data_IF_053805703917
#
_entry.id   IF_053805703917
#
_cell.length_a   1.000
_cell.length_b   1.000
_cell.length_c   1.000
_cell.angle_alpha   90.00
_cell.angle_beta   90.00
_cell.angle_gamma   90.00
#
_symmetry.space_group_name_H-M   'P 1'
#
loop_
_entity.id
_entity.type
_entity.pdbx_description
1 polymer ?
#
# COMPACT_ATOMS: atom_id res chain seq x y z
N UNK A 1 0.00 -6.75 9.20
CA UNK A 1 -0.52 -7.07 8.02
C UNK A 1 -2.01 -6.60 7.91
N UNK A 2 -2.54 -6.38 8.78
CA UNK A 2 -3.88 -6.07 9.25
C UNK A 2 -4.35 -4.76 8.44
N UNK A 3 -3.26 -3.76 8.72
CA UNK A 3 -3.66 -2.52 8.01
C UNK A 3 -3.35 -2.38 6.65
N UNK A 4 -2.75 -3.33 6.07
CA UNK A 4 -2.98 -3.13 5.01
C UNK A 4 -3.98 -3.43 3.86
N UNK A 5 -4.32 -4.73 4.17
CA UNK A 5 -5.82 -5.06 3.90
C UNK A 5 -6.95 -4.34 4.06
N UNK A 6 -7.46 -4.16 5.22
CA UNK A 6 -7.91 -2.58 5.89
C UNK A 6 -8.13 -1.39 4.80
N UNK A 7 -6.88 -0.81 4.85
CA UNK A 7 -6.37 0.50 4.07
C UNK A 7 -6.94 0.27 2.23
N UNK A 8 -6.37 -1.08 1.80
CA UNK A 8 -7.29 -1.07 0.32
C UNK A 8 -8.39 -1.30 0.48
N UNK A 9 -9.07 -1.90 1.52
CA UNK A 9 -10.26 -2.61 1.20
C UNK A 9 -11.13 -1.37 1.31
N UNK A 10 -10.75 -0.21 2.37
CA UNK A 10 -11.86 0.93 2.42
C UNK A 10 -11.38 1.98 1.60
N UNK A 11 -10.01 2.50 1.21
CA UNK A 11 -9.55 3.33 0.72
C UNK A 11 -9.75 3.43 -0.64
N UNK A 12 -9.12 2.58 -0.81
CA UNK A 12 -8.90 2.19 -2.63
C UNK A 12 -9.93 1.11 -3.48
N UNK A 13 -10.49 0.18 -2.99
CA UNK A 13 -11.30 -0.57 -3.39
C UNK A 13 -12.96 0.09 -3.51
N UNK A 14 -13.29 0.53 -4.44
CA UNK A 14 -14.45 0.85 -4.65
C UNK A 14 -15.60 -0.12 -4.92
N UNK A 15 -16.87 -0.74 -4.17
CA UNK A 15 -17.69 -1.22 -3.90
C UNK A 15 -18.65 -1.48 -5.54
N UNK A 16 -17.76 -2.66 -6.26
CA UNK A 16 -18.56 -2.83 -7.68
C UNK A 16 -18.05 -2.72 -8.56
N UNK A 17 -16.65 -2.46 -8.41
CA UNK A 17 -15.78 -1.57 -9.50
C UNK A 17 -15.01 -2.65 -10.50
N UNK A 18 -15.03 -3.85 -10.04
CA UNK A 18 -14.11 -4.89 -10.84
C UNK A 18 -14.83 -5.85 -11.89
N UNK A 19 -14.89 -5.40 -12.80
CA UNK A 19 -15.26 -5.46 -14.15
C UNK A 19 -14.98 -6.87 -14.71
N UNK A 20 -13.16 -6.97 -14.12
CA UNK A 20 -12.72 -7.91 -14.42
C UNK A 20 -11.58 -8.24 -13.61
N UNK A 21 -11.27 -9.66 -13.84
CA UNK A 21 -9.83 -10.08 -12.81
C UNK A 21 -8.62 -8.86 -13.22
N UNK A 22 -8.67 -8.25 -14.73
CA UNK A 22 -7.46 -7.68 -14.64
C UNK A 22 -7.49 -6.34 -14.34
N UNK A 23 -8.43 -6.01 -13.99
CA UNK A 23 -9.18 -4.64 -13.45
C UNK A 23 -8.30 -4.85 -11.79
N UNK A 24 -9.33 -5.95 -11.33
CA UNK A 24 -8.68 -6.06 -9.77
C UNK A 24 -7.03 -6.20 -9.81
N UNK A 25 -6.25 -6.57 -10.50
CA UNK A 25 -4.79 -7.25 -10.29
C UNK A 25 -4.30 -5.71 -10.55
N UNK A 26 -4.64 -4.50 -11.72
CA UNK A 26 -4.23 -3.69 -11.96
C UNK A 26 -3.94 -2.43 -10.52
N UNK A 27 -5.38 -2.31 -10.12
CA UNK A 27 -5.36 -1.86 -8.86
C UNK A 27 -4.80 -2.21 -7.65
N UNK A 28 -4.56 -3.95 -7.62
CA UNK A 28 -3.65 -3.77 -6.38
C UNK A 28 -2.30 -3.65 -6.75
N UNK A 29 -1.95 -3.72 -7.74
CA UNK A 29 -0.37 -3.07 -8.35
C UNK A 29 -0.01 -1.88 -7.97
N UNK A 30 -1.25 -0.76 -8.58
CA UNK A 30 -1.34 0.71 -8.36
C UNK A 30 -1.31 0.66 -6.56
N UNK A 31 -2.12 0.25 -6.13
CA UNK A 31 -2.42 0.26 -4.38
C UNK A 31 -0.85 0.13 -3.93
N UNK A 32 0.03 -0.91 -3.93
CA UNK A 32 0.78 -1.39 -3.50
C UNK A 32 2.07 -0.54 -3.95
N UNK A 33 2.46 0.41 -5.07
CA UNK A 33 2.88 1.35 -5.35
C UNK A 33 3.05 2.50 -4.20
N UNK A 34 1.36 2.72 -4.68
CA UNK A 34 1.18 3.86 -3.68
C UNK A 34 1.49 3.62 -2.31
N UNK A 35 1.12 2.77 -1.65
CA UNK A 35 1.42 2.36 -0.40
C UNK A 35 2.50 2.25 0.32
N UNK A 36 3.86 1.77 -0.68
CA UNK A 36 5.22 1.54 -0.31
C UNK A 36 5.73 2.79 -0.47
N UNK A 37 5.35 3.92 -1.82
CA UNK A 37 6.17 4.88 -2.13
C UNK A 37 5.37 6.23 -1.63
N UNK A 38 4.60 6.84 -1.56
CA UNK A 38 3.50 7.68 -0.85
C UNK A 38 2.86 7.52 0.14
N UNK A 39 2.03 6.63 0.83
CA UNK A 39 1.54 6.78 1.94
C UNK A 39 2.09 7.49 3.11
N UNK A 40 1.90 8.05 3.92
CA UNK A 40 2.26 8.39 4.79
C UNK A 40 2.10 7.29 6.35
N UNK A 41 2.68 7.09 7.19
CA UNK A 41 2.91 6.35 8.06
C UNK A 41 3.01 7.26 9.81
N UNK A 42 1.97 6.85 10.71
CA UNK A 42 2.11 7.51 11.25
C UNK A 42 3.25 7.15 12.41
N UNK A 43 4.12 5.68 12.12
CA UNK A 43 5.01 4.83 13.72
C UNK A 43 6.03 5.36 12.37
N UNK A 44 5.90 5.96 11.07
CA UNK A 44 7.23 6.21 10.30
C UNK A 44 7.60 7.50 10.32
N UNK A 45 7.14 8.31 11.43
CA UNK A 45 7.30 9.88 11.25
C UNK A 45 6.41 10.63 10.09
N UNK A 46 5.25 9.81 10.05
CA UNK A 46 4.75 10.63 8.14
C UNK A 46 5.42 9.89 6.92
N UNK A 47 6.70 9.23 7.20
CA UNK A 47 7.10 8.99 6.10
C UNK A 47 6.66 7.34 5.56
N UNK A 48 7.30 6.96 4.00
CA UNK A 48 6.67 6.02 3.43
C UNK A 48 7.29 5.21 4.00
N UNK A 49 6.88 3.46 3.54
CA UNK A 49 7.72 2.51 4.21
C UNK A 49 9.21 2.04 3.55
N UNK A 50 9.13 2.75 2.42
CA UNK A 50 10.59 2.47 1.90
C UNK A 50 11.25 3.46 2.16
N UNK A 51 11.16 4.38 2.60
CA UNK A 51 12.25 5.92 3.60
C UNK A 51 12.41 4.73 5.24
N UNK A 52 12.03 4.03 5.47
CA UNK A 52 12.31 3.93 6.58
C UNK A 52 12.90 2.40 7.07
N UNK A 53 12.89 1.77 6.07
CA UNK A 53 14.07 0.71 6.58
C UNK A 53 15.26 0.73 6.12
N UNK A 54 15.87 0.37 7.53
CA UNK A 54 17.28 0.46 7.55
C UNK A 54 17.97 -0.41 6.69
N UNK A 55 19.04 -0.40 6.12
CA UNK A 55 20.13 -0.88 5.29
C UNK A 55 19.89 -2.26 6.14
N UNK A 56 19.74 -3.44 5.53
CA UNK A 56 19.99 -4.79 6.41
C UNK A 56 21.62 -4.44 5.93
N UNK A 57 22.29 -4.22 6.93
CA UNK A 57 23.85 -3.89 6.59
C UNK A 57 24.87 -3.50 7.82
N UNK A 58 24.25 -2.97 8.46
CA UNK A 58 25.18 -2.47 9.83
C UNK A 58 25.14 -2.84 11.17
N UNK A 59 25.11 -4.35 10.91
CA UNK A 59 26.40 -5.43 11.91
C UNK A 59 28.08 -5.58 11.59
#
# INVERSE_FOLDING_TARGET
MERWFRSFKYEWMQEGDYLTLGQAMDDVRAYVMYYNFVRPHRYNQGLAPVLTKKPIGDC
#
